data_IF_021724275995
#
_entry.id   IF_021724275995
#
_cell.length_a   1.000
_cell.length_b   1.000
_cell.length_c   1.000
_cell.angle_alpha   90.00
_cell.angle_beta   90.00
_cell.angle_gamma   90.00
#
_symmetry.space_group_name_H-M   'P 1'
#
loop_
_entity.id
_entity.type
_entity.pdbx_description
1 polymer ?
#
# COMPACT_ATOMS: atom_id res chain seq x y z
N UNK A 1 8.39 -11.67 -3.62
CA UNK A 1 8.55 -10.13 -3.35
C UNK A 1 6.80 -10.13 -2.30
N UNK A 2 7.14 -9.24 -0.73
CA UNK A 2 6.05 -9.62 0.02
C UNK A 2 5.93 -8.23 -0.31
N UNK A 3 4.03 -7.64 -0.80
CA UNK A 3 3.68 -6.56 -0.42
C UNK A 3 2.80 -6.37 0.53
N UNK A 4 2.44 -4.97 2.05
CA UNK A 4 1.80 -5.02 2.34
C UNK A 4 0.81 -3.83 2.23
N UNK A 5 -0.49 -3.91 2.43
CA UNK A 5 -1.80 -2.63 2.27
C UNK A 5 -1.89 -1.97 2.90
N UNK A 6 -1.91 -0.72 3.51
CA UNK A 6 -2.08 -0.14 4.69
C UNK A 6 -3.65 0.97 3.84
N UNK A 7 -5.03 0.30 4.52
CA UNK A 7 -6.24 0.48 3.95
C UNK A 7 -6.80 -0.86 3.13
N UNK A 8 -8.10 -1.55 4.02
CA UNK A 8 -7.88 -2.55 3.06
C UNK A 8 -9.23 -2.29 2.10
N UNK A 9 -9.71 -0.96 1.42
CA UNK A 9 -10.83 -0.45 0.59
C UNK A 9 -10.76 -1.18 -0.74
N UNK A 10 -12.10 -0.89 -1.43
CA UNK A 10 -12.12 -1.54 -2.90
C UNK A 10 -10.91 -1.27 -3.88
N UNK A 11 -9.96 -0.26 -3.55
CA UNK A 11 -8.85 -0.28 -4.63
C UNK A 11 -7.96 -1.20 -4.34
N UNK A 12 -7.89 -1.27 -2.65
CA UNK A 12 -6.70 -2.07 -2.47
C UNK A 12 -7.10 -3.61 -3.05
N UNK A 13 -8.48 -3.93 -2.46
CA UNK A 13 -9.37 -5.63 -3.03
C UNK A 13 -8.79 -5.32 -4.62
N UNK A 14 -8.74 -4.66 -5.26
CA UNK A 14 -8.72 -4.51 -6.63
C UNK A 14 -7.58 -4.98 -7.01
N UNK A 15 -6.50 -4.76 -6.58
CA UNK A 15 -5.02 -4.10 -6.64
C UNK A 15 -4.31 -5.81 -5.93
N UNK A 16 -4.83 -6.84 -4.30
CA UNK A 16 -4.58 -7.96 -4.15
C UNK A 16 -5.41 -8.90 -4.80
N UNK A 17 -6.47 -8.59 -5.38
CA UNK A 17 -6.93 -9.26 -6.58
C UNK A 17 -6.31 -9.71 -7.34
N UNK A 18 -5.69 -8.52 -8.40
CA UNK A 18 -5.37 -8.48 -9.42
C UNK A 18 -3.69 -8.89 -8.94
N UNK A 19 -3.25 -8.96 -8.32
CA UNK A 19 -1.65 -9.76 -8.29
C UNK A 19 -1.69 -11.09 -7.43
N UNK A 20 -2.97 -11.58 -6.73
CA UNK A 20 -3.39 -12.90 -6.73
C UNK A 20 -3.27 -14.16 -8.19
N UNK A 21 -4.14 -12.83 -8.91
CA UNK A 21 -4.65 -13.61 -10.47
C UNK A 21 -3.30 -13.46 -11.38
N UNK A 22 -2.06 -12.94 -10.82
CA UNK A 22 -1.03 -12.51 -11.56
C UNK A 22 0.08 -13.67 -10.80
N UNK A 23 -0.32 -14.25 -10.03
CA UNK A 23 0.59 -15.63 -9.11
C UNK A 23 1.28 -14.91 -8.12
N UNK A 24 1.27 -13.79 -7.61
CA UNK A 24 1.52 -13.74 -6.38
C UNK A 24 0.84 -14.36 -4.96
N UNK A 25 1.32 -15.66 -4.49
CA UNK A 25 1.27 -16.11 -3.37
C UNK A 25 0.59 -15.21 -2.34
N UNK A 26 -0.22 -15.66 -1.76
CA UNK A 26 -1.44 -14.94 -0.48
C UNK A 26 -0.74 -14.99 0.57
N UNK A 27 0.18 -15.83 0.51
CA UNK A 27 1.01 -15.80 2.17
C UNK A 27 2.35 -14.35 2.33
N UNK A 28 2.84 -13.52 0.73
CA UNK A 28 3.26 -12.79 0.56
C UNK A 28 2.43 -11.27 0.81
N UNK A 29 0.60 -11.71 0.90
CA UNK A 29 0.46 -9.76 0.95
C UNK A 29 -0.06 -9.96 2.54
N UNK A 30 0.24 -8.65 3.08
CA UNK A 30 -0.50 -8.19 4.08
C UNK A 30 -1.86 -7.27 3.90
N UNK A 31 -2.84 -7.45 4.17
CA UNK A 31 -4.05 -6.28 4.53
C UNK A 31 -4.23 -5.35 5.89
N UNK A 32 -3.96 -4.31 6.29
CA UNK A 32 -3.95 -3.22 7.35
C UNK A 32 -5.18 -2.39 7.13
N UNK A 33 -5.99 -2.74 7.63
CA UNK A 33 -7.41 -1.95 8.19
C UNK A 33 -8.09 -1.94 9.55
N UNK A 34 -8.25 -0.82 10.16
CA UNK A 34 -8.74 -0.67 11.27
C UNK A 34 -10.40 -1.31 11.71
N UNK A 35 -11.16 -1.15 10.29
CA UNK A 35 -12.34 -1.75 10.36
C UNK A 35 -12.14 -2.98 10.07
N UNK A 36 -12.72 -4.25 11.04
CA UNK A 36 -13.35 -5.77 11.72
C UNK A 36 -14.12 -6.26 9.88
N UNK A 37 -14.84 -5.37 9.56
CA UNK A 37 -15.64 -6.39 7.98
C UNK A 37 -14.38 -6.18 6.93
N UNK A 38 -14.00 -4.98 6.96
CA UNK A 38 -12.92 -5.04 5.57
C UNK A 38 -11.61 -5.48 5.88
N UNK A 39 -11.23 -6.08 7.29
CA UNK A 39 -10.21 -7.14 7.17
C UNK A 39 -10.56 -8.68 7.04
N UNK A 40 -11.89 -8.70 7.52
CA UNK A 40 -12.60 -10.60 7.81
C UNK A 40 -13.02 -10.31 5.87
N UNK A 41 -13.70 -9.45 5.37
CA UNK A 41 -13.66 -9.74 3.66
C UNK A 41 -12.28 -9.86 3.00
N UNK A 42 -11.41 -9.26 3.26
CA UNK A 42 -9.68 -9.86 3.08
C UNK A 42 -9.64 -10.63 2.85
N UNK A 43 -9.69 -11.37 4.07
CA UNK A 43 -9.18 -12.36 4.84
C UNK A 43 -10.16 -13.58 3.79
N UNK A 44 -11.34 -13.68 3.78
CA UNK A 44 -12.04 -14.15 3.23
C UNK A 44 -11.98 -14.77 1.90
N UNK A 45 -12.15 -13.58 1.38
CA UNK A 45 -11.68 -12.97 -0.32
C UNK A 45 -10.52 -13.58 -1.15
N UNK A 46 -9.36 -13.75 -0.61
CA UNK A 46 -8.04 -13.40 -0.71
C UNK A 46 -7.12 -14.85 -0.12
N UNK A 47 -7.57 -14.90 1.25
CA UNK A 47 -6.79 -16.07 1.72
C UNK A 47 -5.74 -15.04 2.10
N UNK A 48 -5.42 -13.99 2.99
CA UNK A 48 -4.28 -13.08 2.94
C UNK A 48 -4.53 -12.82 4.63
N UNK A 49 -3.16 -12.21 4.87
CA UNK A 49 -2.97 -12.17 6.25
C UNK A 49 -3.55 -10.72 6.68
N UNK A 50 -3.73 -10.50 7.53
CA UNK A 50 -4.91 -9.34 8.04
C UNK A 50 -4.05 -8.46 9.23
N UNK A 51 -4.38 -7.33 9.68
CA UNK A 51 -4.04 -7.01 10.88
C UNK A 51 -4.86 -5.43 11.05
N UNK A 52 -5.17 -5.53 11.97
CA UNK A 52 -6.15 -4.10 13.32
C UNK A 52 -4.88 -2.84 12.95
N UNK A 53 -3.86 -3.04 13.26
CA UNK A 53 -3.15 -1.82 13.50
C UNK A 53 -1.53 -1.99 12.41
N UNK A 54 -0.96 -0.68 12.38
CA UNK A 54 0.59 -0.64 12.18
C UNK A 54 1.65 -1.48 12.90
N UNK A 55 2.24 -2.31 12.62
CA UNK A 55 3.34 -2.86 13.67
C UNK A 55 4.65 -3.57 13.25
N UNK A 56 5.51 -3.86 13.94
CA UNK A 56 6.67 -4.33 13.70
C UNK A 56 6.58 -5.46 12.55
N UNK A 57 5.42 -5.91 11.93
CA UNK A 57 5.81 -7.17 11.11
C UNK A 57 5.60 -6.83 9.41
N UNK A 58 5.87 -4.98 9.64
CA UNK A 58 6.21 -4.07 8.06
C UNK A 58 7.39 -4.20 8.34
N UNK A 59 8.30 -4.64 8.73
CA UNK A 59 9.39 -4.61 8.23
C UNK A 59 10.05 -6.24 7.71
N UNK A 60 8.85 -7.08 7.47
CA UNK A 60 9.61 -7.71 6.49
C UNK A 60 8.45 -8.05 5.15
N UNK A 61 8.31 -6.90 5.03
CA UNK A 61 7.76 -6.54 3.59
C UNK A 61 8.48 -5.97 2.70
N UNK A 62 8.79 -6.30 1.13
CA UNK A 62 9.75 -5.20 0.70
C UNK A 62 8.79 -3.86 0.15
N UNK A 63 7.64 -4.08 0.09
CA UNK A 63 6.89 -2.60 -0.29
C UNK A 63 5.53 -2.55 0.49
N UNK A 64 5.09 -1.48 0.62
CA UNK A 64 3.69 -1.05 1.49
C UNK A 64 3.10 -0.27 0.77
N UNK A 65 2.02 -0.24 0.15
CA UNK A 65 0.62 0.15 -0.85
C UNK A 65 -0.11 1.38 0.30
N UNK A 66 0.20 2.48 0.53
CA UNK A 66 -0.77 3.06 1.38
C UNK A 66 -2.30 3.28 0.46
N UNK A 67 -3.00 2.99 0.76
CA UNK A 67 -4.21 2.62 0.34
C UNK A 67 -5.64 3.54 1.49
N UNK A 68 -5.48 4.32 2.26
CA UNK A 68 -6.04 4.78 2.71
C UNK A 68 -6.71 5.73 1.86
N UNK A 69 -7.80 6.77 2.50
CA UNK A 69 -8.27 8.14 1.82
C UNK A 69 -6.94 9.07 2.98
N UNK A 70 -7.30 10.47 1.64
CA UNK A 70 -6.34 11.39 1.85
C UNK A 70 -6.37 12.21 3.29
N UNK A 71 -7.43 12.08 3.43
CA UNK A 71 -7.75 12.74 4.87
C UNK A 71 -7.00 12.71 6.21
N UNK A 72 -6.96 11.23 6.31
CA UNK A 72 -6.22 10.33 7.37
C UNK A 72 -4.79 9.65 7.25
N UNK A 73 -4.06 10.31 5.28
CA UNK A 73 -2.74 9.71 5.30
C UNK A 73 -1.81 10.12 6.16
N UNK A 74 -1.96 11.32 6.80
CA UNK A 74 -0.83 11.89 6.85
C UNK A 74 -0.45 11.06 8.98
N UNK A 75 -1.59 10.98 9.77
CA UNK A 75 -1.55 10.08 10.65
C UNK A 75 -1.02 8.71 10.27
N UNK A 76 -1.36 8.16 9.21
CA UNK A 76 -0.54 6.58 8.64
C UNK A 76 0.22 6.60 8.55
N UNK A 77 0.53 8.05 7.87
CA UNK A 77 2.37 7.82 7.62
C UNK A 77 2.99 8.17 9.02
N UNK A 78 2.69 8.91 9.56
CA UNK A 78 3.72 9.07 10.79
C UNK A 78 3.51 8.14 11.62
N UNK A 79 2.73 7.47 12.04
CA UNK A 79 2.28 5.65 12.16
C UNK A 79 3.58 4.75 11.99
N UNK A 80 3.23 5.06 10.11
CA UNK A 80 4.27 4.28 9.71
C UNK A 80 5.98 4.30 9.63
N UNK A 81 6.37 5.71 10.28
CA UNK A 81 7.44 5.99 9.34
C UNK A 81 8.82 5.04 10.34
N UNK A 82 8.41 5.17 11.54
CA UNK A 82 9.39 4.29 12.97
C UNK A 82 9.67 2.99 12.48
N UNK A 83 8.81 1.76 11.56
CA UNK A 83 8.77 0.99 11.00
C UNK A 83 9.12 0.79 9.53
N UNK A 84 9.64 1.73 8.87
CA UNK A 84 10.25 2.39 7.56
C UNK A 84 11.79 1.80 8.13
N UNK A 85 12.03 0.63 7.17
CA UNK A 85 14.02 0.84 6.97
C UNK A 85 14.45 0.64 5.34
N UNK A 86 13.89 0.19 4.56
CA UNK A 86 14.30 -0.16 3.10
C UNK A 86 13.07 -0.48 1.84
N UNK A 87 11.43 0.07 2.47
CA UNK A 87 10.47 -0.67 1.75
C UNK A 87 10.47 0.76 0.73
N UNK A 88 10.01 0.32 -0.36
CA UNK A 88 9.39 0.79 -1.64
C UNK A 88 8.05 1.00 -0.87
N UNK A 89 7.77 2.71 -0.61
CA UNK A 89 6.52 2.87 -0.07
C UNK A 89 6.05 3.55 -1.77
N UNK A 90 4.30 2.94 -1.62
CA UNK A 90 3.60 3.30 -2.73
C UNK A 90 2.10 3.80 -2.59
N UNK A 91 1.81 5.07 -2.93
CA UNK A 91 0.77 5.96 -2.86
C UNK A 91 -0.54 6.08 -3.46
N UNK A 92 -1.61 5.40 -3.48
CA UNK A 92 -2.62 5.40 -4.48
C UNK A 92 -3.55 6.98 -3.82
N UNK A 93 -3.24 7.06 -2.95
CA UNK A 93 -4.38 8.36 -2.22
C UNK A 93 -4.40 9.65 -2.88
N UNK A 94 -5.47 10.19 -3.78
CA UNK A 94 -5.49 11.35 -4.69
C UNK A 94 -4.71 12.37 -3.73
N UNK A 95 -4.60 13.37 -4.62
CA UNK A 95 -4.17 14.69 -4.02
C UNK A 95 -3.25 15.36 -3.33
N UNK A 96 -2.35 14.27 -3.09
CA UNK A 96 -1.11 14.41 -2.12
C UNK A 96 0.28 14.17 -2.62
N UNK A 97 1.31 15.27 -2.67
CA UNK A 97 2.51 15.10 -3.48
C UNK A 97 3.48 14.12 -2.87
N UNK A 98 4.13 13.48 -3.46
CA UNK A 98 4.93 12.44 -3.09
C UNK A 98 6.01 13.34 -2.27
N UNK A 99 6.87 14.81 -2.11
CA UNK A 99 7.35 15.42 -0.92
C UNK A 99 6.28 15.41 -0.36
N UNK A 100 5.28 15.78 0.14
CA UNK A 100 4.50 15.85 1.05
C UNK A 100 4.76 14.48 2.03
N UNK A 101 4.38 13.60 1.42
CA UNK A 101 4.28 12.23 1.72
C UNK A 101 5.88 11.99 2.54
N UNK A 102 6.92 11.97 1.25
CA UNK A 102 8.25 11.79 2.14
C UNK A 102 8.64 12.50 3.69
N UNK A 103 8.02 13.72 3.51
CA UNK A 103 8.00 14.36 4.73
C UNK A 103 7.79 13.85 6.08
N UNK A 104 6.22 13.80 5.65
CA UNK A 104 5.72 13.28 6.58
C UNK A 104 6.05 11.63 7.34
N UNK A 105 6.61 10.97 6.21
CA UNK A 105 7.23 9.17 6.78
C UNK A 105 8.80 9.88 6.98
N UNK A 106 9.06 10.79 7.75
CA UNK A 106 10.02 11.47 8.01
C UNK A 106 11.67 11.28 7.28
N UNK A 107 11.21 12.53 6.15
CA UNK A 107 12.14 12.43 5.10
C UNK A 107 12.09 11.09 4.06
N UNK A 108 11.95 10.35 4.30
CA UNK A 108 11.68 8.93 3.84
C UNK A 108 11.38 9.04 1.89
N UNK A 109 13.03 8.14 1.36
CA UNK A 109 13.11 8.76 -0.08
C UNK A 109 12.31 7.90 -0.78
N UNK A 110 12.70 6.54 -0.63
CA UNK A 110 11.88 5.65 -1.41
C UNK A 110 10.48 5.64 -1.56
N UNK A 111 9.84 6.70 -2.47
CA UNK A 111 8.28 7.15 -2.59
C UNK A 111 8.22 7.15 -3.80
N UNK A 112 7.07 6.03 -4.17
CA UNK A 112 5.92 6.34 -5.65
C UNK A 112 4.77 6.94 -5.10
N UNK A 113 4.34 7.79 -6.06
CA UNK A 113 3.12 8.32 -6.09
C UNK A 113 2.48 7.35 -7.42
N UNK A 114 1.51 6.91 -7.35
CA UNK A 114 0.26 6.22 -8.38
C UNK A 114 -0.94 6.85 -8.09
N UNK A 115 -1.92 6.70 -9.54
CA UNK A 115 -3.23 7.29 -9.04
C UNK A 115 -4.07 6.14 -10.29
N UNK A 116 -4.38 5.07 -9.75
CA UNK A 116 -5.12 3.97 -10.57
C UNK A 116 -7.03 4.44 -10.59
N UNK A 117 -7.31 4.07 -11.66
CA UNK A 117 -8.51 4.33 -11.90
C UNK A 117 -9.32 3.18 -11.19
N UNK A 118 -11.06 3.12 -11.31
CA UNK A 118 -11.98 2.39 -11.08
C UNK A 118 -12.10 0.94 -12.09
N UNK A 119 -11.71 0.90 -12.77
CA UNK A 119 -11.96 0.04 -13.99
C UNK A 119 -10.54 -1.21 -13.56
N UNK A 120 -9.46 -0.95 -12.89
CA UNK A 120 -9.03 -2.08 -12.01
C UNK A 120 -9.44 -2.96 -11.53
N UNK A 121 -11.18 -2.69 -10.88
CA UNK A 121 -11.58 -3.49 -10.26
C UNK A 121 -12.12 -4.60 -11.06
N UNK A 122 -12.34 -4.46 -12.50
CA UNK A 122 -12.30 -5.42 -13.61
C UNK A 122 -10.70 -5.94 -14.25
N UNK A 123 -10.16 -5.79 -14.06
CA UNK A 123 -8.58 -6.00 -14.31
C UNK A 123 -8.11 -4.68 -15.65
N UNK A 124 -9.36 -4.06 -15.77
CA UNK A 124 -9.03 -3.19 -16.99
C UNK A 124 -8.25 -1.37 -16.32
N UNK A 125 -7.59 -1.59 -15.85
CA UNK A 125 -7.30 -0.37 -14.95
C UNK A 125 -6.64 -0.01 -15.54
N UNK A 126 -6.09 1.90 -15.63
CA UNK A 126 -4.94 2.55 -16.38
C UNK A 126 -4.21 3.40 -14.90
N UNK A 127 -2.69 2.72 -14.64
CA UNK A 127 -2.37 3.77 -13.59
C UNK A 127 -1.32 4.66 -13.95
N UNK A 128 -1.25 5.82 -13.28
CA UNK A 128 -0.13 6.94 -13.39
C UNK A 128 0.41 6.69 -12.61
N UNK A 129 1.98 6.98 -12.57
CA UNK A 129 3.42 6.73 -11.86
C UNK A 129 4.40 7.69 -11.63
N UNK A 130 4.71 8.14 -10.34
CA UNK A 130 5.40 9.03 -10.65
C UNK A 130 6.70 8.52 -9.03
N UNK A 131 7.72 8.47 -9.23
CA UNK A 131 8.94 8.39 -8.77
C UNK A 131 9.36 9.23 -7.94
N UNK A 132 9.71 9.69 -6.43
CA UNK A 132 10.75 10.76 -6.06
C UNK A 132 12.07 10.23 -6.68
N UNK A 133 13.37 11.11 -6.31
CA UNK A 133 14.56 10.80 -7.23
C UNK A 133 15.31 9.48 -5.84
N UNK A 134 14.86 9.49 -4.87
CA UNK A 134 15.24 8.43 -3.97
C UNK A 134 15.14 7.42 -3.91
N UNK A 135 13.78 6.53 -5.27
CA UNK A 135 13.91 5.41 -6.11
C UNK A 135 14.80 5.20 -6.77
N UNK A 136 15.58 4.20 -6.56
CA UNK A 136 16.88 3.32 -7.45
C UNK A 136 16.16 2.48 -8.21
N UNK A 137 16.67 1.95 -9.53
CA UNK A 137 16.72 0.89 -10.36
C UNK A 137 15.78 0.20 -9.78
N UNK A 138 15.90 -0.45 -8.86
CA UNK A 138 14.88 -1.55 -8.57
C UNK A 138 13.75 -1.78 -7.76
N UNK A 139 13.63 -0.09 -7.68
CA UNK A 139 12.36 0.14 -6.99
C UNK A 139 11.39 1.25 -8.15
N UNK A 140 11.58 0.86 -9.49
CA UNK A 140 10.71 1.59 -10.76
C UNK A 140 10.27 0.48 -11.55
#
# INVERSE_FOLDING_TARGET
MKIAFIGGGNMAAALIGGLIKRGVAADGLYAIDVNEDVRARAAQQFGIRTGAAIDATLADYDAIVLAVKPQVLNDVAQALAPHLKSQLVISIAAGIRGTDLARWLGDYARVVRTMPNTPALVGMGVTGLAALPGVDAAGR
#
